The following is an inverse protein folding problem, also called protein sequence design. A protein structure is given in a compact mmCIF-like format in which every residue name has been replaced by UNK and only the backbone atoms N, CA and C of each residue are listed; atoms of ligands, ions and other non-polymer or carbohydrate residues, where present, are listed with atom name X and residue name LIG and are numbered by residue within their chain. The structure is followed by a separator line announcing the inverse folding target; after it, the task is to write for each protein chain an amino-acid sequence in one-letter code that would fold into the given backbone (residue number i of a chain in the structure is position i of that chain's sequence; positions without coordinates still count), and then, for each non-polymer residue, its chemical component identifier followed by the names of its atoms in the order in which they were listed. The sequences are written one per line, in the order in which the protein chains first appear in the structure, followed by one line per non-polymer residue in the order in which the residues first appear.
data_IF_117235443404
#
_entry.id   IF_117235443404
#
_cell.length_a   1.000
_cell.length_b   1.000
_cell.length_c   1.000
_cell.angle_alpha   90.00
_cell.angle_beta   90.00
_cell.angle_gamma   90.00
#
_symmetry.space_group_name_H-M   'P 1'
#
loop_
_entity.id
_entity.type
_entity.pdbx_description
1 polymer ?
#
# COMPACT_ATOMS: atom_id res chain seq x y z
N UNK A 1 -31.63 -19.60 -5.42
CA UNK A 1 -32.04 -19.29 -4.23
C UNK A 1 -32.51 -20.63 -3.20
N UNK A 2 -31.86 -20.50 -2.39
CA UNK A 2 -31.44 -21.96 -1.51
C UNK A 2 -33.29 -22.01 -0.36
N UNK A 3 -33.70 -23.06 -1.26
CA UNK A 3 -34.84 -24.25 -0.50
C UNK A 3 -35.34 -23.37 0.82
N UNK A 4 -34.36 -23.06 1.70
CA UNK A 4 -34.83 -22.10 3.36
C UNK A 4 -35.08 -21.25 3.14
N UNK A 5 -34.45 -19.84 2.59
CA UNK A 5 -34.89 -18.81 2.01
C UNK A 5 -36.35 -18.82 1.34
N UNK A 6 -36.39 -19.73 -0.16
CA UNK A 6 -38.43 -19.69 -0.40
C UNK A 6 -38.95 -20.37 1.12
N UNK A 7 -38.84 -21.42 1.81
CA UNK A 7 -39.87 -21.45 3.39
C UNK A 7 -39.87 -20.15 4.39
N UNK A 8 -38.55 -19.19 3.98
CA UNK A 8 -38.71 -18.03 4.63
C UNK A 8 -40.04 -17.21 4.23
N UNK A 9 -39.81 -16.94 2.87
CA UNK A 9 -40.50 -16.06 2.36
C UNK A 9 -42.38 -16.89 2.65
N UNK A 10 -42.50 -17.82 2.18
CA UNK A 10 -43.65 -18.18 1.93
C UNK A 10 -44.50 -18.67 3.59
N UNK A 11 -43.56 -18.69 4.91
CA UNK A 11 -43.98 -18.63 6.11
C UNK A 11 -44.44 -16.93 6.19
N UNK A 12 -43.42 -16.27 6.02
CA UNK A 12 -43.89 -14.62 6.02
C UNK A 12 -44.93 -14.25 5.45
N UNK A 13 -45.33 -14.59 3.84
CA UNK A 13 -46.76 -14.53 3.18
C UNK A 13 -47.75 -15.23 3.95
N UNK A 14 -47.92 -16.32 4.82
CA UNK A 14 -48.54 -16.79 5.30
C UNK A 14 -49.16 -16.37 6.62
N UNK A 15 -47.99 -15.74 7.53
CA UNK A 15 -48.35 -14.94 8.78
C UNK A 15 -48.86 -13.73 7.96
N UNK A 16 -48.55 -12.68 7.07
CA UNK A 16 -48.93 -11.26 7.04
C UNK A 16 -50.27 -11.96 6.21
N UNK A 17 -50.73 -12.70 5.48
CA UNK A 17 -52.30 -13.23 5.44
C UNK A 17 -52.74 -13.70 6.84
N UNK A 18 -52.95 -14.67 7.61
CA UNK A 18 -53.18 -14.51 8.62
C UNK A 18 -53.37 -13.40 9.73
N UNK A 19 -52.33 -12.58 9.35
CA UNK A 19 -52.77 -11.39 10.25
C UNK A 19 -53.81 -10.14 9.67
N UNK A 20 -53.57 -10.24 8.56
CA UNK A 20 -54.74 -9.61 7.91
C UNK A 20 -56.08 -10.12 7.95
N UNK A 21 -56.16 -11.26 7.82
CA UNK A 21 -57.79 -11.85 8.56
C UNK A 21 -57.97 -11.37 9.45
N UNK A 22 -57.11 -11.37 10.62
CA UNK A 22 -57.81 -10.95 12.25
C UNK A 22 -57.97 -9.48 12.13
N UNK A 23 -57.60 -9.09 11.97
CA UNK A 23 -57.53 -7.24 11.28
C UNK A 23 -58.68 -7.44 11.03
N UNK A 24 -59.14 -7.75 9.84
CA UNK A 24 -60.67 -7.61 9.27
C UNK A 24 -61.95 -8.22 10.23
N UNK A 25 -61.74 -9.50 10.40
CA UNK A 25 -62.20 -10.58 11.66
C UNK A 25 -62.77 -9.20 12.68
N UNK A 26 -61.38 -8.34 13.42
CA UNK A 26 -61.84 -7.69 14.60
C UNK A 26 -62.47 -6.53 14.24
N UNK A 27 -62.12 -5.66 13.40
CA UNK A 27 -62.82 -4.70 13.03
C UNK A 27 -64.34 -4.90 12.60
N UNK A 28 -64.60 -5.92 11.77
CA UNK A 28 -65.99 -6.26 11.60
C UNK A 28 -66.77 -6.81 12.72
N UNK A 29 -66.30 -7.41 13.77
CA UNK A 29 -66.56 -7.02 15.16
C UNK A 29 -67.03 -6.24 15.91
N UNK A 30 -66.32 -5.09 15.77
CA UNK A 30 -66.07 -4.04 16.20
C UNK A 30 -67.26 -3.14 16.03
N UNK A 31 -67.05 -2.73 14.56
CA UNK A 31 -68.27 -2.17 14.07
C UNK A 31 -69.87 -2.75 13.48
N UNK A 32 -69.76 -4.29 13.87
CA UNK A 32 -70.77 -4.54 14.16
C UNK A 32 -71.74 -4.58 15.42
N UNK A 33 -70.75 -4.60 16.47
CA UNK A 33 -71.03 -4.34 17.99
C UNK A 33 -72.04 -3.12 18.33
N UNK A 34 -70.94 -1.39 17.72
CA UNK A 34 -71.07 -0.38 18.09
C UNK A 34 -72.83 -0.54 17.08
N UNK A 35 -72.73 -0.83 15.90
CA UNK A 35 -73.73 -0.53 15.35
C UNK A 35 -75.12 -0.96 16.01
N UNK A 36 -74.96 -2.31 16.13
CA UNK A 36 -75.74 -3.05 17.46
C UNK A 36 -76.77 -2.26 18.54
N UNK A 37 -75.25 -1.77 19.39
CA UNK A 37 -75.04 -0.78 20.59
C UNK A 37 -76.11 0.37 20.30
N UNK A 38 -75.83 0.94 19.01
CA UNK A 38 -76.88 2.18 18.65
C UNK A 38 -77.84 2.19 18.09
N UNK A 39 -78.49 0.66 17.46
CA UNK A 39 -79.63 -0.04 17.75
C UNK A 39 -80.02 1.08 16.23
N UNK A 40 -78.72 0.81 15.05
CA UNK A 40 -78.54 1.06 13.73
C UNK A 40 -78.59 -0.14 12.87
N UNK A 41 -79.92 -0.57 12.53
CA UNK A 41 -80.27 -1.14 11.37
C UNK A 41 -79.89 -1.34 9.95
N UNK A 42 -78.77 -1.70 9.40
CA UNK A 42 -78.10 -1.33 8.48
C UNK A 42 -78.05 -2.37 7.58
N UNK A 43 -78.85 -2.91 6.16
CA UNK A 43 -78.31 -3.61 5.31
C UNK A 43 -77.13 -4.15 5.66
N UNK A 44 -76.72 -5.39 5.28
CA UNK A 44 -75.93 -6.18 5.56
C UNK A 44 -74.55 -5.95 4.16
N UNK A 45 -74.54 -5.58 3.81
CA UNK A 45 -73.53 -4.85 2.51
C UNK A 45 -73.39 -3.39 2.73
N UNK A 46 -73.80 -2.41 3.43
CA UNK A 46 -73.22 -1.31 4.40
C UNK A 46 -72.64 -2.12 5.36
N UNK A 47 -72.76 -2.69 6.15
CA UNK A 47 -71.75 -3.31 7.56
C UNK A 47 -70.55 -3.46 6.80
N UNK A 48 -70.85 -4.68 5.89
CA UNK A 48 -69.35 -4.83 5.32
C UNK A 48 -68.71 -4.00 4.80
N UNK A 49 -69.03 -2.69 4.11
CA UNK A 49 -68.27 -1.49 3.84
C UNK A 49 -67.77 -0.81 4.65
N UNK A 50 -68.40 -0.58 5.65
CA UNK A 50 -68.21 0.17 7.42
C UNK A 50 -67.09 -0.77 7.62
N UNK A 51 -66.53 -2.21 7.87
CA UNK A 51 -65.82 -2.70 8.25
C UNK A 51 -64.17 -3.10 7.44
N UNK A 52 -64.90 -2.92 5.97
CA UNK A 52 -63.61 -2.79 5.14
C UNK A 52 -63.10 -1.44 5.12
N UNK A 53 -63.93 -0.21 5.35
CA UNK A 53 -63.34 1.08 5.80
C UNK A 53 -61.94 0.82 7.20
N UNK A 54 -63.41 0.82 8.16
CA UNK A 54 -62.39 0.48 9.32
C UNK A 54 -61.34 0.04 9.14
N UNK A 55 -61.22 -1.80 8.70
CA UNK A 55 -60.49 -2.01 9.05
C UNK A 55 -58.74 -1.80 8.40
N UNK A 56 -59.31 -0.88 6.75
CA UNK A 56 -58.03 -0.16 6.13
C UNK A 56 -57.29 0.88 7.04
N UNK A 57 -58.14 1.97 7.49
CA UNK A 57 -58.24 2.74 8.93
C UNK A 57 -57.22 1.97 9.96
N UNK A 58 -57.66 1.42 10.00
CA UNK A 58 -56.24 0.70 11.51
C UNK A 58 -55.10 0.50 10.83
N UNK A 59 -55.51 -0.95 9.63
CA UNK A 59 -53.70 -1.21 9.18
C UNK A 59 -53.02 0.19 9.05
N UNK A 60 -53.63 1.26 8.37
CA UNK A 60 -52.67 2.85 8.01
C UNK A 60 -52.42 3.21 9.48
N UNK A 61 -52.82 3.21 10.66
CA UNK A 61 -52.78 3.74 11.84
C UNK A 61 -51.71 2.77 12.74
N UNK A 62 -51.69 1.33 12.37
CA UNK A 62 -50.65 0.29 12.87
C UNK A 62 -49.71 0.39 12.11
N UNK A 63 -49.41 0.39 10.57
CA UNK A 63 -48.26 1.22 10.00
C UNK A 63 -47.62 1.97 10.43
N UNK A 64 -48.26 3.23 10.45
CA UNK A 64 -47.53 4.64 10.76
C UNK A 64 -46.84 4.73 12.58
N UNK A 65 -47.63 3.65 13.54
CA UNK A 65 -47.36 3.50 14.52
C UNK A 65 -46.06 2.49 14.86
N UNK A 66 -45.70 1.45 13.79
CA UNK A 66 -44.67 0.61 13.79
C UNK A 66 -43.96 1.63 13.03
N UNK A 67 -44.16 2.55 11.97
CA UNK A 67 -43.18 3.25 11.24
C UNK A 67 -42.09 4.23 12.60
N UNK A 68 -43.04 4.63 13.39
CA UNK A 68 -42.72 5.66 14.08
C UNK A 68 -41.99 4.60 15.12
N UNK A 69 -42.21 3.74 15.90
CA UNK A 69 -41.49 3.13 16.42
C UNK A 69 -40.25 2.23 16.37
N UNK A 70 -39.96 2.04 15.04
CA UNK A 70 -38.96 1.81 14.12
C UNK A 70 -38.34 2.94 13.81
N UNK A 71 -38.45 3.95 13.97
CA UNK A 71 -37.62 5.08 13.28
C UNK A 71 -36.53 6.10 13.92
N UNK A 72 -36.29 5.73 15.54
CA UNK A 72 -34.95 6.31 16.35
C UNK A 72 -34.29 4.86 16.35
N UNK A 73 -34.42 3.44 16.49
CA UNK A 73 -33.97 2.26 15.67
C UNK A 73 -33.16 2.46 14.39
N UNK A 74 -33.38 3.00 13.33
CA UNK A 74 -32.84 3.30 12.10
C UNK A 74 -31.90 4.38 12.33
N UNK A 75 -32.50 5.41 12.73
CA UNK A 75 -31.56 6.58 12.54
C UNK A 75 -30.16 6.43 13.45
N UNK A 76 -30.60 5.42 14.60
CA UNK A 76 -29.30 5.42 15.55
C UNK A 76 -28.41 4.70 14.57
N UNK A 77 -28.82 3.13 13.75
CA UNK A 77 -28.40 2.65 13.08
C UNK A 77 -27.66 3.38 12.05
N UNK A 78 -27.98 4.27 11.21
CA UNK A 78 -27.51 5.26 10.47
C UNK A 78 -26.25 6.33 11.31
N UNK A 79 -26.50 6.83 12.08
CA UNK A 79 -25.16 7.74 12.69
C UNK A 79 -24.35 6.60 12.85
N UNK A 80 -24.35 5.35 13.14
CA UNK A 80 -23.59 4.44 13.35
C UNK A 80 -22.31 4.47 12.36
N UNK A 81 -22.68 4.71 11.27
CA UNK A 81 -22.38 4.79 9.91
C UNK A 81 -21.63 5.86 10.06
N UNK A 82 -22.26 7.03 9.91
CA UNK A 82 -22.36 8.31 9.28
C UNK A 82 -20.88 8.96 10.34
N UNK A 83 -21.28 9.05 11.66
CA UNK A 83 -19.75 9.13 12.54
C UNK A 83 -18.41 8.87 12.34
N UNK A 84 -18.48 7.61 12.23
CA UNK A 84 -16.72 7.22 11.94
C UNK A 84 -16.65 7.40 10.47
N UNK A 85 -17.34 7.60 9.12
CA UNK A 85 -16.69 8.26 8.04
C UNK A 85 -16.92 9.93 8.03
N UNK A 86 -17.48 10.54 8.75
CA UNK A 86 -17.29 11.94 9.09
C UNK A 86 -15.51 12.10 9.69
N UNK A 87 -15.31 11.40 10.52
CA UNK A 87 -13.99 11.27 10.79
C UNK A 87 -12.83 11.07 9.99
N UNK A 88 -13.17 10.15 9.39
CA UNK A 88 -12.15 9.33 8.18
C UNK A 88 -12.44 10.62 7.02
N UNK A 89 -13.62 11.34 7.07
CA UNK A 89 -13.09 12.11 6.05
C UNK A 89 -12.15 13.42 6.47
N UNK A 90 -12.25 13.89 7.73
CA UNK A 90 -11.19 14.79 8.52
C UNK A 90 -9.72 14.29 8.97
N UNK A 91 -9.28 12.98 8.43
CA UNK A 91 -8.06 12.35 8.41
C UNK A 91 -7.78 11.76 9.50
N UNK A 92 -9.02 10.99 10.39
CA UNK A 92 -9.03 10.53 11.62
C UNK A 92 -9.27 9.02 10.86
N UNK A 93 -7.97 8.52 10.47
CA UNK A 93 -8.12 6.82 9.87
C UNK A 93 -8.36 5.66 11.12
N UNK A 94 -7.94 6.11 12.10
CA UNK A 94 -7.62 5.28 13.71
C UNK A 94 -8.72 4.88 13.74
N UNK A 95 -9.76 5.02 13.13
CA UNK A 95 -11.86 4.84 13.50
C UNK A 95 -11.78 3.72 12.51
N UNK A 96 -12.52 3.03 13.31
CA UNK A 96 -13.57 2.25 12.51
C UNK A 96 -14.95 2.23 12.85
N UNK A 97 -15.64 0.98 11.72
CA UNK A 97 -17.32 1.26 11.92
C UNK A 97 -17.48 -0.59 13.08
N UNK A 98 -17.77 -0.23 14.44
CA UNK A 98 -18.03 -1.21 15.28
C UNK A 98 -19.27 -1.91 14.82
N UNK A 99 -18.64 -3.28 15.49
CA UNK A 99 -19.83 -4.52 15.24
C UNK A 99 -20.22 -5.06 13.73
N UNK A 100 -19.62 -5.48 12.72
CA UNK A 100 -19.96 -5.95 11.62
C UNK A 100 -20.17 -6.60 11.37
N UNK A 101 -20.92 -7.66 12.72
CA UNK A 101 -21.60 -9.05 12.89
C UNK A 101 -23.02 -8.69 13.10
N UNK A 102 -23.45 -6.96 13.49
CA UNK A 102 -24.53 -6.78 13.18
C UNK A 102 -25.23 -6.13 12.08
N UNK A 103 -24.29 -6.27 10.88
CA UNK A 103 -24.90 -5.87 9.97
C UNK A 103 -24.68 -6.97 9.01
N UNK A 104 -26.22 -7.24 8.33
CA UNK A 104 -26.52 -8.31 7.66
C UNK A 104 -26.58 -8.15 6.08
N UNK A 105 -26.34 -8.44 5.23
CA UNK A 105 -26.72 -8.03 4.11
C UNK A 105 -25.66 -7.25 2.87
N UNK A 106 -26.16 -6.47 2.47
CA UNK A 106 -25.85 -5.48 1.32
C UNK A 106 -25.08 -4.15 2.49
N UNK A 107 -25.53 -4.20 3.68
CA UNK A 107 -24.78 -3.11 4.47
C UNK A 107 -23.73 -3.24 5.63
N UNK A 108 -23.70 -5.07 5.95
CA UNK A 108 -22.60 -5.80 6.05
C UNK A 108 -21.34 -5.62 5.35
N UNK A 109 -21.29 -5.81 3.85
CA UNK A 109 -20.98 -5.68 2.72
C UNK A 109 -20.01 -4.35 2.66
N UNK A 110 -20.78 -3.21 2.71
CA UNK A 110 -20.49 -1.83 2.59
C UNK A 110 -19.62 -1.68 3.87
N UNK A 111 -19.68 -1.95 5.36
CA UNK A 111 -19.67 -1.72 6.38
C UNK A 111 -18.02 -2.37 6.53
N UNK A 112 -17.97 -3.79 5.80
CA UNK A 112 -16.90 -4.21 5.53
C UNK A 112 -15.22 -3.43 4.14
N UNK A 113 -16.02 -2.97 3.20
CA UNK A 113 -15.07 -2.02 2.60
C UNK A 113 -15.07 -0.97 2.79
N UNK A 114 -15.55 -0.35 3.89
CA UNK A 114 -15.41 1.08 4.59
C UNK A 114 -14.15 0.85 5.39
N UNK A 115 -14.38 -0.33 6.14
CA UNK A 115 -12.90 -0.75 7.46
C UNK A 115 -11.93 -1.08 6.02
N UNK A 116 -11.89 -2.03 5.32
CA UNK A 116 -10.83 -2.25 4.21
C UNK A 116 -10.39 -1.08 4.03
N UNK A 117 -11.15 -0.12 3.27
CA UNK A 117 -10.97 1.04 2.69
C UNK A 117 -9.98 2.40 3.80
N UNK A 118 -10.30 1.96 4.97
CA UNK A 118 -9.84 2.63 6.57
C UNK A 118 -8.63 2.13 6.56
N UNK A 119 -8.60 0.81 6.98
CA UNK A 119 -7.24 0.25 7.12
C UNK A 119 -5.79 0.94 5.68
N UNK A 120 -6.56 0.67 4.32
CA UNK A 120 -5.38 0.88 3.75
C UNK A 120 -5.18 2.59 3.93
N UNK A 121 -5.96 3.70 4.18
CA UNK A 121 -5.70 4.65 4.44
C UNK A 121 -4.35 5.18 5.57
N UNK A 122 -4.65 4.21 6.30
CA UNK A 122 -4.01 4.52 7.97
C UNK A 122 -2.79 4.00 7.50
N UNK A 123 -2.55 3.04 6.63
CA UNK A 123 -1.62 2.42 6.75
C UNK A 123 -0.45 3.35 5.63
N UNK A 124 -0.78 3.97 4.47
CA UNK A 124 -0.83 4.99 3.39
C UNK A 124 -0.24 6.24 4.37
N UNK A 125 -1.19 6.68 5.10
CA UNK A 125 -0.81 8.09 6.33
C UNK A 125 0.61 7.66 7.13
N UNK A 126 0.43 6.52 7.62
CA UNK A 126 1.52 5.71 8.24
C UNK A 126 3.17 5.33 7.56
N UNK A 127 2.67 5.20 6.43
CA UNK A 127 4.27 5.05 5.41
C UNK A 127 4.51 6.48 5.07
N UNK A 128 3.55 7.14 4.63
CA UNK A 128 3.47 9.02 4.55
C UNK A 128 4.46 9.65 5.65
N UNK A 129 3.76 9.49 6.79
CA UNK A 129 4.50 9.70 8.27
C UNK A 129 6.26 9.49 8.81
N UNK A 130 6.47 8.39 8.22
CA UNK A 130 7.68 7.80 8.46
C UNK A 130 8.41 7.77 7.34
N UNK A 131 7.76 8.05 5.69
CA UNK A 131 8.90 8.83 4.64
C UNK A 131 9.00 10.24 5.48
N UNK A 132 8.46 11.19 5.88
CA UNK A 132 8.58 12.55 6.31
C UNK A 132 9.74 11.95 7.30
N UNK A 133 9.47 11.57 8.27
CA UNK A 133 10.24 11.61 9.43
C UNK A 133 12.07 11.07 9.18
N UNK A 134 11.84 10.49 8.12
CA UNK A 134 13.00 9.39 7.44
C UNK A 134 13.70 10.79 6.93
N UNK A 135 13.16 10.89 6.23
CA UNK A 135 14.04 12.08 5.41
C UNK A 135 14.42 13.66 5.95
N UNK A 136 13.69 13.92 7.00
CA UNK A 136 14.38 14.69 8.30
C UNK A 136 15.21 14.49 9.06
N UNK A 137 15.41 13.13 9.69
CA UNK A 137 16.77 12.35 9.73
C UNK A 137 18.15 12.65 8.75
N UNK A 138 17.34 12.11 7.72
CA UNK A 138 18.65 11.95 6.93
C UNK A 138 19.37 12.75 6.18
N UNK A 139 18.22 14.01 6.89
CA UNK A 139 18.80 15.61 6.40
C UNK A 139 19.84 16.29 7.51
N UNK A 140 19.16 15.75 8.46
CA UNK A 140 19.50 17.04 9.67
C UNK A 140 21.05 16.21 10.31
N UNK A 141 21.39 15.13 9.84
CA UNK A 141 22.64 14.59 10.64
C UNK A 141 23.83 14.93 10.05
N UNK A 142 23.45 14.91 8.31
CA UNK A 142 24.86 15.20 7.71
C UNK A 142 24.87 16.84 7.71
N UNK A 143 23.89 18.19 7.56
CA UNK A 143 23.89 19.12 8.26
C UNK A 143 24.70 19.69 9.37
N UNK A 144 24.17 18.56 10.69
CA UNK A 144 24.86 19.29 11.86
C UNK A 144 25.90 18.77 11.72
N UNK A 145 26.41 17.74 10.77
CA UNK A 145 28.21 17.42 10.94
C UNK A 145 28.71 18.49 10.03
N UNK A 146 28.49 19.10 8.83
CA UNK A 146 28.71 20.24 8.12
C UNK A 146 28.85 21.10 9.01
N UNK A 147 28.00 21.96 9.73
CA UNK A 147 27.95 23.05 10.42
C UNK A 147 28.67 23.00 11.70
N UNK A 148 29.20 21.69 12.26
CA UNK A 148 30.15 21.81 13.27
C UNK A 148 31.40 21.18 12.60
N UNK A 149 31.78 20.87 12.04
CA UNK A 149 32.95 20.83 11.34
C UNK A 149 33.12 22.15 10.41
N UNK A 150 32.53 23.04 9.73
CA UNK A 150 32.54 24.40 9.38
C UNK A 150 32.92 25.30 10.20
N UNK A 151 32.11 25.45 11.58
CA UNK A 151 32.71 25.83 12.68
C UNK A 151 33.76 25.95 13.55
N UNK A 152 34.29 24.65 13.78
CA UNK A 152 35.84 24.30 14.01
C UNK A 152 36.92 24.53 13.10
N UNK A 153 36.88 25.15 11.45
CA UNK A 153 37.75 25.55 11.28
C UNK A 153 37.95 26.68 11.20
N UNK A 154 36.99 27.64 11.83
CA UNK A 154 37.22 28.77 12.10
C UNK A 154 38.32 28.77 13.36
N UNK A 155 39.00 28.13 14.39
CA UNK A 155 40.21 28.06 14.82
C UNK A 155 41.29 28.31 14.07
N UNK A 156 41.92 29.24 14.70
CA UNK A 156 43.14 29.78 13.91
C UNK A 156 44.40 28.52 14.10
N UNK A 157 44.42 28.32 15.48
CA UNK A 157 45.11 26.90 15.83
C UNK A 157 45.12 25.74 15.12
N UNK A 158 44.71 25.52 14.09
CA UNK A 158 44.35 24.40 14.11
C UNK A 158 45.42 23.84 12.97
N UNK A 159 45.72 22.78 13.13
CA UNK A 159 47.16 22.18 12.01
C UNK A 159 46.16 21.70 10.87
N UNK A 160 47.47 22.30 9.75
CA UNK A 160 46.59 21.95 8.40
C UNK A 160 46.22 20.82 8.18
N UNK A 161 46.61 19.37 8.63
CA UNK A 161 46.13 17.85 8.72
C UNK A 161 44.72 17.63 9.21
N UNK A 162 44.77 19.00 10.54
CA UNK A 162 42.92 18.57 10.73
C UNK A 162 42.01 19.28 9.90
N UNK A 163 42.66 20.49 9.38
CA UNK A 163 41.76 21.54 8.88
C UNK A 163 41.49 20.30 7.41
N UNK A 164 42.65 19.79 6.61
CA UNK A 164 42.00 19.41 5.63
C UNK A 164 41.37 17.68 5.85
N UNK A 165 41.60 17.55 6.86
CA UNK A 165 40.31 16.08 7.77
C UNK A 165 39.24 16.55 8.03
N UNK A 166 38.93 18.06 8.20
CA UNK A 166 37.41 18.34 8.57
C UNK A 166 36.69 19.06 7.31
N UNK A 167 37.49 19.29 5.87
CA UNK A 167 37.47 19.80 4.63
C UNK A 167 36.77 18.72 4.49
N UNK A 168 37.45 17.44 4.34
CA UNK A 168 37.17 16.15 3.87
C UNK A 168 36.22 15.36 4.48
N UNK A 169 34.92 15.75 5.22
CA UNK A 169 34.36 15.63 6.31
C UNK A 169 33.26 16.18 5.47
N UNK A 170 33.50 17.51 5.41
CA UNK A 170 32.41 18.70 4.82
C UNK A 170 31.93 17.99 2.98
N UNK A 171 33.17 17.70 2.53
CA UNK A 171 32.45 17.36 0.65
C UNK A 171 31.56 15.90 0.99
N UNK A 172 32.47 14.74 1.68
CA UNK A 172 31.82 13.62 2.37
C UNK A 172 30.15 13.85 2.35
N UNK A 173 30.07 14.91 3.15
CA UNK A 173 28.75 14.67 4.02
C UNK A 173 27.78 15.51 2.91
N UNK A 174 28.41 16.51 2.36
CA UNK A 174 27.64 17.45 0.76
C UNK A 174 27.40 16.42 -0.41
N UNK A 175 28.75 15.62 -0.54
CA UNK A 175 28.64 14.61 -1.80
C UNK A 175 26.92 13.34 -1.12
N UNK A 176 27.18 13.38 -0.23
CA UNK A 176 25.72 11.91 0.75
C UNK A 176 24.24 12.81 0.36
N UNK A 177 24.24 14.04 1.11
CA UNK A 177 23.26 14.91 1.41
C UNK A 177 22.69 15.18 -0.76
N UNK A 178 23.41 15.79 -1.84
CA UNK A 178 23.47 15.73 -3.07
C UNK A 178 22.69 14.35 -3.52
N UNK A 179 22.87 13.25 -3.12
CA UNK A 179 22.44 11.78 -3.48
C UNK A 179 21.52 11.70 -3.03
N UNK A 180 21.54 12.03 -1.40
CA UNK A 180 19.98 11.90 -0.82
C UNK A 180 18.97 12.24 -1.60
N UNK A 181 19.18 14.11 -1.83
CA UNK A 181 18.13 14.82 -2.82
C UNK A 181 18.06 14.12 -4.12
N UNK A 182 18.63 13.81 -4.89
CA UNK A 182 19.19 12.81 -6.45
C UNK A 182 18.04 11.78 -6.18
N UNK A 183 18.39 10.91 -5.78
CA UNK A 183 17.55 9.75 -4.77
C UNK A 183 15.89 9.60 -4.62
N UNK A 184 15.70 11.15 -3.87
CA UNK A 184 14.20 11.18 -3.51
C UNK A 184 13.91 12.29 -4.67
N UNK A 185 14.29 13.38 -5.30
CA UNK A 185 13.55 13.34 -6.86
C UNK A 185 13.04 12.52 -7.83
N UNK A 186 13.77 11.54 -7.92
CA UNK A 186 14.01 10.14 -8.84
C UNK A 186 12.66 9.49 -8.19
N UNK A 187 12.53 9.17 -7.00
CA UNK A 187 11.16 8.25 -6.36
C UNK A 187 10.05 9.00 -6.29
N UNK A 188 10.57 10.59 -6.23
CA UNK A 188 9.08 11.02 -6.12
C UNK A 188 8.39 11.49 -8.04
N UNK A 189 9.44 11.04 -8.62
CA UNK A 189 9.31 11.22 -10.54
C UNK A 189 8.41 10.36 -10.52
N UNK A 190 9.21 8.97 -10.23
CA UNK A 190 8.57 7.59 -10.56
C UNK A 190 7.04 7.09 -9.84
N UNK A 191 7.36 8.15 -8.55
CA UNK A 191 5.39 7.33 -7.96
C UNK A 191 4.65 8.63 -8.68
N UNK A 192 4.67 9.43 -9.76
CA UNK A 192 3.84 10.27 -9.74
C UNK A 192 3.18 9.86 -11.24
N UNK A 193 1.43 9.61 -11.11
CA UNK A 193 0.50 9.14 -11.86
C UNK A 193 1.30 9.57 -13.57
N UNK A 194 1.76 10.78 -13.55
CA UNK A 194 1.90 11.50 -15.20
C UNK A 194 3.37 10.65 -15.64
N UNK A 195 3.95 10.26 -14.87
CA UNK A 195 5.29 9.13 -15.29
C UNK A 195 4.87 7.84 -15.83
N UNK A 196 5.42 8.19 -17.40
CA UNK A 196 5.60 7.15 -18.26
C UNK A 196 6.73 7.17 -18.83
N UNK A 197 7.37 5.45 -18.83
CA UNK A 197 8.44 4.60 -19.18
C UNK A 197 8.67 5.20 -20.30
N UNK A 198 9.49 6.19 -21.02
CA UNK A 198 10.13 6.01 -22.24
C UNK A 198 11.05 4.66 -23.17
N UNK A 199 10.22 4.19 -23.66
CA UNK A 199 10.73 2.36 -24.23
C UNK A 199 11.64 2.63 -25.10
N UNK A 200 12.74 2.62 -25.32
CA UNK A 200 13.40 2.27 -26.23
C UNK A 200 14.03 0.54 -26.31
N UNK A 201 14.40 0.48 -27.33
CA UNK A 201 15.37 -1.28 -27.90
C UNK A 201 16.83 -0.15 -27.77
N UNK A 202 17.37 -1.28 -26.70
CA UNK A 202 18.88 -1.48 -26.58
C UNK A 202 19.66 -2.56 -26.39
N UNK A 203 20.78 -2.62 -26.16
CA UNK A 203 21.66 -3.25 -26.01
C UNK A 203 22.13 -3.86 -24.50
N UNK A 204 21.13 -4.40 -23.97
CA UNK A 204 21.06 -4.54 -22.35
C UNK A 204 22.93 -5.16 -22.00
N UNK A 205 23.39 -6.42 -22.47
CA UNK A 205 24.92 -6.69 -22.34
C UNK A 205 26.09 -5.35 -22.28
N UNK A 206 25.80 -4.46 -23.00
CA UNK A 206 26.61 -3.43 -22.86
C UNK A 206 26.52 -2.17 -22.42
N UNK A 207 24.96 -1.80 -21.83
CA UNK A 207 24.92 -1.24 -20.65
C UNK A 207 25.25 -1.82 -19.35
N UNK A 208 25.25 -3.12 -19.03
CA UNK A 208 25.85 -3.46 -18.01
C UNK A 208 27.51 -3.55 -17.87
N UNK A 209 28.10 -3.59 -19.37
CA UNK A 209 29.36 -3.86 -19.13
C UNK A 209 29.69 -2.35 -19.28
N UNK A 210 29.55 -1.45 -19.39
CA UNK A 210 29.73 0.16 -19.31
C UNK A 210 29.33 0.68 -17.62
N UNK A 211 28.32 -0.08 -17.25
CA UNK A 211 28.10 0.64 -15.43
C UNK A 211 29.35 -0.12 -14.72
N UNK A 212 29.34 -1.64 -14.95
CA UNK A 212 30.62 -2.05 -14.51
C UNK A 212 32.33 -1.54 -14.71
N UNK A 213 32.25 -0.98 -15.54
CA UNK A 213 33.31 -0.28 -16.21
C UNK A 213 33.35 1.02 -15.26
N UNK A 214 33.12 1.78 -15.70
CA UNK A 214 32.29 3.02 -14.75
C UNK A 214 32.63 2.79 -13.08
N UNK A 215 31.99 1.60 -12.46
CA UNK A 215 32.44 1.31 -11.37
C UNK A 215 33.72 0.88 -11.10
N UNK A 216 34.85 0.67 -11.89
CA UNK A 216 36.06 0.10 -11.96
C UNK A 216 37.05 1.14 -10.52
N UNK A 217 36.99 2.07 -10.48
CA UNK A 217 37.34 2.43 -9.13
C UNK A 217 37.37 2.20 -7.72
N UNK A 218 35.90 1.56 -7.48
CA UNK A 218 35.73 1.35 -6.23
C UNK A 218 35.63 -0.09 -6.08
N UNK A 219 35.54 -1.10 -7.12
CA UNK A 219 35.84 -2.57 -7.01
C UNK A 219 37.15 -2.44 -7.23
N UNK A 220 38.26 -1.67 -7.78
CA UNK A 220 39.56 -2.26 -7.56
C UNK A 220 40.32 -1.94 -6.69
N UNK A 221 39.58 -0.62 -5.57
CA UNK A 221 39.79 -0.68 -4.39
C UNK A 221 39.94 -1.48 -3.85
N UNK A 222 38.70 -2.15 -3.39
CA UNK A 222 38.53 -3.28 -2.64
C UNK A 222 39.30 -4.41 -3.33
N UNK A 223 39.78 -4.81 -4.17
CA UNK A 223 40.39 -5.78 -5.07
C UNK A 223 39.36 -6.99 -5.13
N UNK A 224 38.14 -6.34 -5.43
CA UNK A 224 37.00 -7.55 -6.09
C UNK A 224 36.94 -8.41 -7.34
N UNK A 225 37.23 -9.07 -7.30
CA UNK A 225 37.36 -10.17 -8.71
C UNK A 225 36.05 -10.17 -9.09
N UNK A 226 36.07 -9.49 -9.89
CA UNK A 226 34.63 -9.66 -11.08
C UNK A 226 34.30 -10.58 -12.45
N UNK A 227 33.30 -11.33 -12.42
CA UNK A 227 32.84 -12.56 -13.19
C UNK A 227 32.07 -12.30 -13.93
N UNK A 228 32.12 -11.57 -15.78
CA UNK A 228 30.88 -11.04 -16.00
C UNK A 228 31.02 -12.33 -17.18
N UNK A 229 29.57 -12.67 -17.68
CA UNK A 229 28.81 -13.57 -17.79
C UNK A 229 27.36 -13.06 -18.87
N UNK A 230 27.49 -12.45 -19.95
CA UNK A 230 26.59 -11.53 -20.81
C UNK A 230 26.65 -12.05 -21.94
N UNK A 231 25.30 -12.11 -22.25
CA UNK A 231 24.85 -13.05 -23.44
C UNK A 231 24.72 -11.68 -24.06
N UNK A 232 24.62 -11.77 -25.52
CA UNK A 232 24.30 -10.44 -26.60
C UNK A 232 22.88 -10.38 -26.19
N UNK A 233 22.11 -9.38 -25.63
CA UNK A 233 20.91 -9.41 -25.45
C UNK A 233 20.13 -8.07 -25.58
N UNK A 234 19.07 -7.67 -26.74
CA UNK A 234 18.63 -6.91 -26.64
C UNK A 234 16.93 -6.60 -25.48
N UNK A 235 16.66 -5.68 -25.18
CA UNK A 235 15.42 -5.16 -24.41
C UNK A 235 15.10 -4.00 -24.81
N UNK A 236 13.61 -4.06 -24.73
CA UNK A 236 12.80 -2.79 -24.98
C UNK A 236 12.32 -2.33 -23.70
N UNK A 237 12.64 -1.08 -22.97
CA UNK A 237 12.67 -0.65 -21.82
C UNK A 237 13.39 1.07 -22.22
N UNK A 238 12.82 1.46 -20.93
CA UNK A 238 13.17 2.59 -20.09
C UNK A 238 14.89 2.71 -19.96
N UNK A 239 15.58 2.89 -21.16
CA UNK A 239 17.43 2.82 -20.71
C UNK A 239 18.00 3.45 -19.33
N UNK A 240 17.17 4.88 -19.25
CA UNK A 240 17.63 5.52 -18.02
C UNK A 240 17.14 5.02 -16.76
N UNK A 241 16.08 4.84 -16.59
CA UNK A 241 15.48 4.14 -15.36
C UNK A 241 15.61 2.84 -15.41
N UNK A 242 16.66 2.10 -16.07
CA UNK A 242 17.49 0.56 -16.00
C UNK A 242 18.40 0.63 -15.68
N UNK A 243 19.30 1.78 -16.30
CA UNK A 243 20.60 1.90 -16.30
C UNK A 243 20.64 2.27 -14.49
N UNK A 244 19.28 3.15 -13.63
CA UNK A 244 20.01 3.41 -11.95
C UNK A 244 19.29 2.10 -11.75
N UNK A 245 18.50 1.08 -12.03
CA UNK A 245 18.31 0.00 -11.35
C UNK A 245 19.74 -0.85 -11.15
N UNK A 246 20.52 -0.98 -12.70
CA UNK A 246 21.85 -1.82 -12.33
C UNK A 246 22.87 -1.14 -11.48
N UNK A 247 22.72 0.04 -11.98
CA UNK A 247 23.65 1.08 -10.79
C UNK A 247 23.58 0.80 -9.09
N UNK A 248 22.44 0.67 -8.81
CA UNK A 248 22.16 0.28 -7.21
C UNK A 248 21.99 -1.25 -6.97
N UNK A 249 22.12 -1.99 -8.00
CA UNK A 249 22.50 -3.56 -7.75
C UNK A 249 24.07 -3.73 -7.49
N UNK A 250 24.47 -2.60 -8.59
CA UNK A 250 25.93 -3.56 -8.83
C UNK A 250 26.73 -2.36 -7.21
N UNK A 251 26.55 -1.24 -7.31
CA UNK A 251 27.26 -0.47 -6.12
C UNK A 251 26.28 -1.08 -4.51
N UNK A 252 25.21 -1.75 -4.38
CA UNK A 252 25.23 -2.56 -3.21
C UNK A 252 26.00 -3.49 -2.96
N UNK A 253 26.25 -4.67 -3.94
CA UNK A 253 27.01 -5.51 -4.51
C UNK A 253 28.23 -5.43 -3.99
N UNK A 254 28.98 -4.43 -3.91
CA UNK A 254 30.50 -3.80 -4.25
C UNK A 254 30.75 -3.32 -2.69
N UNK A 255 29.69 -2.40 -2.33
CA UNK A 255 29.73 -1.80 -1.30
C UNK A 255 29.62 -3.00 0.16
N UNK A 256 28.92 -4.37 0.00
CA UNK A 256 29.25 -5.80 1.47
C UNK A 256 29.40 -6.43 0.91
N UNK A 257 30.08 -6.33 -0.53
CA UNK A 257 31.20 -7.54 -0.42
C UNK A 257 32.64 -7.36 0.35
N UNK A 258 33.41 -7.97 0.90
CA UNK A 258 35.00 -7.61 1.83
C UNK A 258 35.58 -7.12 0.60
N UNK A 259 36.86 -7.16 0.98
CA UNK A 259 38.16 -6.84 0.04
C UNK A 259 38.48 -8.18 0.17
N UNK A 260 38.90 -8.37 -1.24
CA UNK A 260 39.34 -9.91 -2.23
C UNK A 260 37.78 -10.65 -2.39
N UNK A 261 36.99 -10.05 -2.57
CA UNK A 261 35.50 -10.94 -2.25
C UNK A 261 35.22 -10.93 -3.71
N UNK A 262 34.29 -11.97 -4.34
CA UNK A 262 33.60 -12.08 -5.63
C UNK A 262 32.32 -11.23 -6.50
N UNK A 263 32.20 -10.44 -6.84
CA UNK A 263 30.82 -10.54 -7.81
C UNK A 263 30.70 -11.13 -9.16
N UNK A 264 29.84 -12.20 -9.61
CA UNK A 264 29.28 -12.76 -10.39
C UNK A 264 28.70 -11.92 -11.21
N UNK A 265 28.38 -11.49 -12.61
CA UNK A 265 26.65 -10.87 -13.11
C UNK A 265 27.03 -12.00 -14.79
N UNK A 266 25.57 -12.30 -14.42
CA UNK A 266 25.21 -13.36 -15.78
C UNK A 266 23.74 -12.32 -16.08
N UNK A 267 24.00 -12.41 -17.94
CA UNK A 267 22.42 -12.29 -18.46
C UNK A 267 22.16 -13.21 -19.56
N UNK A 268 20.82 -13.81 -19.55
CA UNK A 268 20.41 -14.93 -20.28
C UNK A 268 19.03 -14.52 -20.69
N UNK A 269 18.64 -15.18 -21.54
CA UNK A 269 17.49 -14.57 -22.40
C UNK A 269 16.74 -15.96 -22.38
N UNK A 270 16.10 -15.98 -22.19
CA UNK A 270 14.41 -17.11 -22.36
C UNK A 270 13.22 -16.92 -22.99
N UNK A 271 13.16 -17.26 -24.02
CA UNK A 271 12.42 -17.15 -25.15
C UNK A 271 11.56 -15.69 -25.19
N UNK A 272 11.32 -15.66 -23.60
CA UNK A 272 10.03 -13.98 -23.66
C UNK A 272 10.45 -13.33 -22.64
N UNK A 273 11.50 -13.46 -21.57
CA UNK A 273 11.94 -13.17 -20.15
C UNK A 273 13.34 -13.24 -20.47
N UNK A 274 14.01 -11.85 -20.09
CA UNK A 274 15.33 -11.64 -20.19
C UNK A 274 15.44 -11.59 -18.66
N UNK A 275 17.05 -12.64 -18.05
CA UNK A 275 17.08 -12.48 -16.44
C UNK A 275 18.42 -12.10 -16.38
N UNK A 276 18.84 -10.85 -15.20
CA UNK A 276 20.13 -10.64 -15.14
C UNK A 276 20.56 -11.26 -13.48
N UNK A 277 21.45 -11.91 -13.57
CA UNK A 277 21.46 -12.32 -11.88
C UNK A 277 23.07 -11.35 -11.23
N UNK A 278 22.81 -10.76 -10.76
CA UNK A 278 24.16 -10.20 -10.01
C UNK A 278 23.84 -10.95 -8.10
N UNK A 279 25.37 -11.42 -8.24
CA UNK A 279 26.00 -12.21 -7.11
C UNK A 279 27.07 -11.58 -6.28
N UNK A 280 27.34 -11.79 -5.63
CA UNK A 280 28.29 -11.26 -4.59
C UNK A 280 28.07 -12.31 -3.56
N UNK A 281 29.89 -12.76 -2.55
CA UNK A 281 30.41 -13.00 -1.99
C UNK A 281 30.03 -12.17 -0.58
N UNK A 282 29.16 -11.33 0.09
CA UNK A 282 29.16 -10.05 1.07
C UNK A 282 29.09 -10.89 2.35
N UNK A 283 28.68 -9.95 3.02
CA UNK A 283 28.00 -10.34 4.26
C UNK A 283 26.80 -11.52 4.54
N UNK A 284 25.90 -10.82 3.43
CA UNK A 284 24.61 -11.36 3.01
C UNK A 284 23.36 -10.70 4.03
N UNK A 285 21.71 -11.48 4.11
CA UNK A 285 20.74 -10.95 4.27
C UNK A 285 19.84 -12.09 5.33
N UNK A 286 19.82 -11.48 6.31
CA UNK A 286 18.79 -12.71 6.78
C UNK A 286 17.37 -12.75 6.41
N UNK A 287 16.66 -13.44 6.35
CA UNK A 287 15.40 -14.23 6.03
C UNK A 287 14.57 -12.95 7.08
N UNK A 288 14.34 -12.30 7.81
CA UNK A 288 13.41 -11.12 8.31
C UNK A 288 13.96 -9.68 7.96
N UNK A 289 15.21 -9.57 7.20
CA UNK A 289 15.47 -8.67 6.25
C UNK A 289 15.30 -8.02 5.35
N UNK A 290 15.19 -9.45 4.62
CA UNK A 290 15.10 -9.92 2.91
C UNK A 290 13.27 -9.63 2.96
N UNK A 291 12.32 -9.67 4.22
CA UNK A 291 10.96 -8.84 3.97
C UNK A 291 10.74 -7.49 3.71
N UNK A 292 11.98 -6.44 3.87
CA UNK A 292 11.88 -5.15 3.99
C UNK A 292 13.11 -4.76 3.73
N UNK A 293 14.02 -5.18 2.55
CA UNK A 293 15.24 -4.74 1.75
C UNK A 293 14.77 -3.79 0.98
N UNK A 294 13.43 -4.01 0.51
CA UNK A 294 12.72 -2.96 -0.80
C UNK A 294 11.95 -1.55 -0.35
N UNK A 295 11.86 -1.64 1.26
CA UNK A 295 11.16 -0.41 2.02
C UNK A 295 12.14 0.52 1.60
N UNK A 296 11.63 1.88 1.64
CA UNK A 296 12.21 3.16 1.77
C UNK A 296 13.11 3.11 3.41
N UNK A 297 13.98 3.63 3.01
CA UNK A 297 15.18 4.14 4.15
C UNK A 297 15.17 3.49 4.94
N UNK A 298 14.90 1.70 4.81
CA UNK A 298 15.52 0.25 5.40
C UNK A 298 16.83 0.42 5.34
N UNK A 299 17.53 -0.17 6.40
CA UNK A 299 18.62 -0.64 6.42
C UNK A 299 19.25 -1.65 6.89
N UNK A 300 19.35 -2.94 7.23
CA UNK A 300 19.39 -4.04 7.65
C UNK A 300 20.16 -3.66 9.42
N UNK A 301 21.25 -3.02 9.58
CA UNK A 301 22.13 -2.57 10.69
C UNK A 301 21.88 -1.27 10.89
N UNK A 302 21.64 -0.60 12.07
CA UNK A 302 21.96 1.18 12.46
C UNK A 302 23.10 0.91 12.96
N UNK A 303 23.66 0.27 13.66
CA UNK A 303 25.20 0.39 14.23
C UNK A 303 26.30 0.24 13.50
N UNK A 304 26.37 -0.72 12.64
CA UNK A 304 27.50 -1.43 11.64
C UNK A 304 27.68 -0.24 10.34
N UNK A 305 26.35 0.32 10.05
CA UNK A 305 26.43 1.00 8.78
C UNK A 305 26.86 2.12 8.86
N UNK A 306 27.33 2.74 9.75
CA UNK A 306 27.62 4.29 10.01
C UNK A 306 28.76 4.31 8.78
N UNK A 307 29.70 3.01 9.20
CA UNK A 307 30.64 3.40 8.01
C UNK A 307 30.69 2.83 6.43
N UNK A 308 29.51 2.65 6.41
CA UNK A 308 29.24 1.78 4.76
C UNK A 308 28.16 3.01 4.36
N UNK A 309 27.62 4.23 4.39
CA UNK A 309 26.70 5.07 4.17
C UNK A 309 25.58 4.61 3.20
N UNK A 310 24.67 5.47 3.22
CA UNK A 310 23.58 5.09 2.14
C UNK A 310 22.28 5.46 2.45
N UNK A 311 21.55 5.82 1.75
CA UNK A 311 19.99 6.45 2.24
C UNK A 311 18.49 5.49 2.14
N UNK A 312 19.41 4.01 2.12
CA UNK A 312 18.27 2.95 2.14
C UNK A 312 16.99 3.48 1.06
N UNK A 313 17.49 3.95 -0.03
CA UNK A 313 15.93 4.51 -1.06
C UNK A 313 16.53 3.58 -2.42
N UNK A 314 18.20 3.37 -2.31
CA UNK A 314 18.25 2.63 -3.72
C UNK A 314 17.08 1.18 -4.15
N UNK A 315 17.18 0.22 -3.50
CA UNK A 315 16.49 -0.66 -3.73
C UNK A 315 14.91 -0.39 -3.37
N UNK A 316 14.11 0.20 -3.16
CA UNK A 316 13.41 1.21 -3.28
C UNK A 316 12.98 1.79 -4.50
N UNK A 317 14.10 2.57 -5.07
CA UNK A 317 13.94 2.91 -6.05
C UNK A 317 13.89 1.91 -7.25
N UNK A 318 14.69 0.74 -7.39
CA UNK A 318 15.19 -0.43 -8.11
C UNK A 318 13.39 -1.11 -8.13
N UNK A 319 13.00 -1.12 -6.95
CA UNK A 319 11.59 -2.02 -7.32
C UNK A 319 10.65 -1.64 -7.72
N UNK A 320 10.67 0.25 -7.80
CA UNK A 320 9.33 0.96 -8.18
C UNK A 320 9.90 0.73 -9.72
N UNK A 321 11.34 1.02 -10.14
CA UNK A 321 11.51 1.27 -11.52
C UNK A 321 10.97 -0.47 -11.80
N UNK A 322 11.03 -1.29 -11.47
CA UNK A 322 10.86 -2.76 -12.20
C UNK A 322 9.07 -3.29 -12.10
N UNK A 323 8.62 -2.61 -11.10
CA UNK A 323 7.01 -2.20 -11.16
C UNK A 323 6.49 -1.93 -12.28
N UNK A 324 7.21 -0.31 -12.67
CA UNK A 324 6.95 0.02 -14.04
C UNK A 324 6.85 -0.34 -15.34
N UNK A 325 8.21 -1.54 -14.91
CA UNK A 325 8.50 -2.59 -16.42
C UNK A 325 7.92 -3.58 -16.53
N UNK A 326 7.14 -3.74 -15.08
CA UNK A 326 6.23 -5.15 -14.89
C UNK A 326 7.50 -6.24 -14.68
N UNK A 327 8.33 -5.72 -14.26
CA UNK A 327 9.68 -6.83 -14.19
C UNK A 327 9.77 -7.36 -12.72
N UNK A 328 10.26 -8.06 -12.65
CA UNK A 328 10.37 -9.09 -11.09
C UNK A 328 11.77 -8.99 -10.60
N UNK A 329 11.84 -9.11 -9.29
CA UNK A 329 12.90 -9.12 -8.53
C UNK A 329 13.01 -10.01 -7.08
N UNK A 330 14.30 -11.00 -7.46
CA UNK A 330 13.69 -12.03 -6.61
C UNK A 330 15.35 -11.44 -5.50
N UNK A 331 15.26 -12.23 -4.57
CA UNK A 331 17.02 -11.91 -3.45
C UNK A 331 17.06 -13.37 -2.94
N UNK A 332 17.98 -14.14 -3.42
CA UNK A 332 18.36 -15.20 -2.55
C UNK A 332 19.49 -14.80 -2.11
N UNK A 333 19.37 -15.19 0.20
CA UNK A 333 20.86 -14.51 0.56
C UNK A 333 20.58 -15.63 1.47
N UNK A 334 22.00 -15.75 2.11
CA UNK A 334 22.42 -16.31 3.73
C UNK A 334 23.48 -15.53 4.37
N UNK A 335 22.98 -15.12 5.86
CA UNK A 335 24.23 -14.75 6.34
C UNK A 335 25.41 -14.99 6.51
N UNK A 336 26.09 -14.49 6.23
CA UNK A 336 27.56 -14.81 5.84
C UNK A 336 28.17 -15.67 4.60
N UNK A 337 27.08 -15.95 3.30
CA UNK A 337 27.12 -16.50 2.49
C UNK A 337 26.81 -15.85 1.01
N UNK A 338 26.80 -14.35 1.23
CA UNK A 338 27.07 -13.23 0.13
C UNK A 338 25.13 -13.28 -0.33
N UNK A 339 24.92 -12.33 -1.22
CA UNK A 339 23.94 -12.45 -1.75
C UNK A 339 23.50 -12.47 -3.35
N UNK A 340 22.50 -13.02 -3.95
CA UNK A 340 21.99 -13.08 -5.04
C UNK A 340 20.89 -11.99 -5.84
N UNK A 341 20.96 -10.90 -6.09
CA UNK A 341 19.83 -10.54 -6.73
C UNK A 341 19.13 -10.61 -7.99
N UNK A 342 17.93 -11.42 -8.51
CA UNK A 342 17.80 -12.11 -9.73
C UNK A 342 15.96 -11.18 -10.06
N UNK A 343 16.43 -10.76 -11.28
CA UNK A 343 15.65 -9.73 -11.85
C UNK A 343 15.76 -10.37 -13.34
N UNK A 344 13.86 -9.84 -13.39
CA UNK A 344 13.69 -10.99 -14.70
C UNK A 344 12.72 -10.02 -15.19
N UNK A 345 12.55 -9.66 -16.43
CA UNK A 345 11.99 -8.52 -17.17
C UNK A 345 11.47 -9.27 -18.51
N UNK A 346 10.15 -8.93 -18.67
CA UNK A 346 9.21 -9.56 -20.03
C UNK A 346 10.23 -8.93 -20.96
N UNK A 347 10.46 -9.51 -22.16
CA UNK A 347 11.31 -9.00 -23.50
C UNK A 347 10.05 -9.48 -24.65
N UNK A 348 9.16 -8.47 -24.38
CA UNK A 348 7.60 -8.43 -25.58
C UNK A 348 8.25 -7.21 -26.20
N UNK A 349 8.19 -7.80 -27.65
CA UNK A 349 8.20 -6.56 -28.67
C UNK A 349 6.42 -6.60 -28.99
N UNK A 350 6.22 -5.37 -28.44
CA UNK A 350 4.93 -4.73 -28.60
C UNK A 350 5.06 -4.89 -30.09
N UNK A 351 4.05 -5.72 -30.82
CA UNK A 351 3.70 -5.30 -32.35
C UNK A 351 2.91 -4.55 -32.97
#
# INVERSE_FOLDING_TARGET
MSKFKMLKVTGAIIALFSFLTIIWSTAFYVSSSILDALAIHLSPFVTYLISDILSFIFMILLWILIAVLMRPKREAMIWTIIEPIQKIAKGDFSVKIRNEEKYDGEIGVLVKSINDMTDELNAMEKMRQEFVSNVSHEIQSPLTSIKGFARALQDNNLSEEKREHYLTIIETETTRLSKLSQNLLKLTLLESEEYTPERVTYRLDQQLKQIVLNSEPLWAEKEIELELNLGKVHITADQESMSQVWINLIHNSIKFTPSGGTITIQLKEYEKVVEVRIRDSGIGISEEQKQHIFERFYKADSSRNRAYGGSGLGLAIVKKVLDLHQGEIKVESEEGSGTEFIVRISNHEEK
#
